data_IF_706185684013
#
_entry.id   IF_706185684013
#
_cell.length_a   1.000
_cell.length_b   1.000
_cell.length_c   1.000
_cell.angle_alpha   90.00
_cell.angle_beta   90.00
_cell.angle_gamma   90.00
#
_symmetry.space_group_name_H-M   'P 1'
#
loop_
_entity.id
_entity.type
_entity.pdbx_description
1 polymer ?
#
# COMPACT_ATOMS: atom_id res chain seq x y z
N UNK A 1 6.11 6.08 9.65
CA UNK A 1 5.24 5.91 10.76
C UNK A 1 4.31 6.39 11.88
N UNK A 2 4.01 7.56 11.27
CA UNK A 2 2.94 8.49 11.97
C UNK A 2 1.50 8.73 11.89
N UNK A 3 1.23 8.66 10.14
CA UNK A 3 0.18 9.06 10.21
C UNK A 3 -1.06 7.55 9.91
N UNK A 4 -0.23 6.01 9.16
CA UNK A 4 -1.25 5.08 9.40
C UNK A 4 -0.60 4.03 10.58
N UNK A 5 0.25 4.88 11.84
CA UNK A 5 0.03 3.96 13.00
C UNK A 5 1.10 2.60 12.58
N UNK A 6 1.09 1.80 13.94
CA UNK A 6 1.33 -0.11 13.16
C UNK A 6 0.36 -0.83 12.50
N UNK A 7 -0.94 -0.54 13.25
CA UNK A 7 -1.77 -0.94 12.38
C UNK A 7 -2.26 -0.96 10.97
N UNK A 8 -2.41 -0.10 10.34
CA UNK A 8 -2.24 0.42 8.76
C UNK A 8 -0.32 0.33 8.17
N UNK A 9 0.42 0.30 8.48
CA UNK A 9 2.12 0.18 8.08
C UNK A 9 1.39 -1.65 8.42
N UNK A 10 0.85 -2.17 8.65
CA UNK A 10 1.15 -3.14 8.81
C UNK A 10 -0.82 -4.32 8.16
N UNK A 11 -1.29 -3.36 7.39
CA UNK A 11 -2.33 -4.00 6.72
C UNK A 11 -3.60 -4.58 7.71
N UNK A 12 -3.50 -3.82 8.91
CA UNK A 12 -4.64 -4.19 9.78
C UNK A 12 -5.99 -4.24 9.04
N UNK A 13 -6.32 -3.81 8.22
CA UNK A 13 -7.78 -3.56 8.01
C UNK A 13 -8.00 -4.50 7.32
N UNK A 14 -6.96 -5.44 6.69
CA UNK A 14 -6.73 -7.27 6.33
C UNK A 14 -7.64 -7.91 7.23
N UNK A 15 -6.79 -7.85 8.58
CA UNK A 15 -7.53 -8.34 10.07
C UNK A 15 -8.64 -7.65 10.85
N UNK A 16 -9.34 -6.86 10.47
CA UNK A 16 -10.51 -6.21 10.67
C UNK A 16 -10.44 -5.38 11.74
N UNK A 17 -8.95 -4.67 11.87
CA UNK A 17 -8.65 -3.18 12.22
C UNK A 17 -8.93 -2.00 11.35
N UNK A 18 -10.04 -1.88 11.39
CA UNK A 18 -10.19 -0.89 9.84
C UNK A 18 -10.16 0.73 10.45
N UNK A 19 -9.36 1.69 9.88
CA UNK A 19 -9.18 3.05 10.26
C UNK A 19 -10.56 3.93 10.15
N UNK A 20 -10.76 5.00 10.89
CA UNK A 20 -12.14 5.76 10.50
C UNK A 20 -12.20 6.52 9.17
N UNK A 21 -11.20 6.80 8.86
CA UNK A 21 -11.07 7.37 7.36
C UNK A 21 -9.11 7.09 6.39
N UNK A 22 -10.02 7.14 5.38
CA UNK A 22 -8.31 6.75 4.67
C UNK A 22 -7.07 7.85 4.44
N UNK A 23 -6.11 7.88 4.88
CA UNK A 23 -4.91 8.40 4.97
C UNK A 23 -5.06 9.21 3.37
N UNK A 24 -5.11 10.37 3.25
CA UNK A 24 -4.92 11.17 1.84
C UNK A 24 -4.16 12.02 1.98
N UNK A 25 -2.74 12.23 2.94
CA UNK A 25 -2.00 13.14 3.32
C UNK A 25 -0.58 12.31 2.33
N UNK A 26 0.38 13.38 2.24
CA UNK A 26 1.72 13.01 1.99
C UNK A 26 2.15 12.02 2.54
N UNK A 27 2.74 10.80 1.97
CA UNK A 27 2.83 10.53 0.37
C UNK A 27 1.62 9.94 -0.28
N UNK A 28 0.51 9.82 0.60
CA UNK A 28 -0.85 8.81 -0.41
C UNK A 28 -1.72 10.20 -1.19
N UNK A 29 -1.28 11.13 -1.30
CA UNK A 29 -1.59 12.17 -2.17
C UNK A 29 -1.20 12.40 -3.74
N UNK A 30 -0.01 11.81 -3.83
CA UNK A 30 0.79 11.82 -4.59
C UNK A 30 0.67 10.21 -5.61
N UNK A 31 0.39 9.13 -4.33
CA UNK A 31 0.48 7.67 -4.95
C UNK A 31 -0.42 7.11 -4.23
N UNK A 32 -1.11 6.00 -5.16
CA UNK A 32 -1.98 5.51 -3.57
C UNK A 32 -1.59 4.29 -3.02
N UNK A 33 -0.17 3.80 -3.63
CA UNK A 33 0.44 3.04 -3.09
C UNK A 33 2.34 3.15 -2.69
N UNK A 34 2.72 4.09 -1.65
CA UNK A 34 3.48 4.56 -1.72
C UNK A 34 4.68 3.82 -0.54
N UNK A 35 4.10 3.09 -0.35
CA UNK A 35 5.25 1.68 0.26
C UNK A 35 5.89 0.83 -0.95
N UNK A 36 4.93 0.37 -2.19
CA UNK A 36 5.06 -0.30 -3.07
C UNK A 36 6.60 0.69 -3.88
N UNK A 37 5.96 1.89 -4.57
CA UNK A 37 7.62 2.41 -4.66
C UNK A 37 7.91 2.58 -3.80
N UNK A 38 8.03 3.20 -2.92
CA UNK A 38 9.27 3.34 -2.13
C UNK A 38 10.24 2.50 -2.13
N UNK A 39 9.96 0.95 -1.59
CA UNK A 39 10.28 -0.12 -1.45
C UNK A 39 11.21 -0.34 -2.80
N UNK A 40 10.44 -0.19 -3.81
CA UNK A 40 11.49 -0.62 -5.40
C UNK A 40 12.48 0.74 -5.57
N UNK A 41 12.19 2.32 -4.95
CA UNK A 41 13.13 3.01 -5.12
C UNK A 41 14.50 2.81 -4.31
N UNK A 42 13.91 1.95 -3.20
CA UNK A 42 15.22 1.98 -2.70
C UNK A 42 15.99 0.75 -2.25
N UNK A 43 15.38 -0.23 -3.47
CA UNK A 43 16.03 -1.39 -4.10
C UNK A 43 17.10 -1.06 -5.20
N UNK A 44 16.01 0.10 -6.26
CA UNK A 44 17.12 0.68 -7.26
C UNK A 44 18.25 1.82 -6.84
N UNK A 45 17.60 2.83 -5.62
CA UNK A 45 18.62 3.42 -5.29
C UNK A 45 20.14 2.27 -4.71
N UNK A 46 19.91 1.43 -4.34
CA UNK A 46 20.69 0.28 -3.54
C UNK A 46 21.57 0.19 -5.22
N UNK A 47 20.92 -0.97 -5.61
CA UNK A 47 21.37 -1.25 -7.05
C UNK A 47 22.56 -0.10 -8.07
N UNK A 48 22.07 1.14 -8.36
CA UNK A 48 22.45 2.30 -8.70
C UNK A 48 23.61 2.43 -7.72
N UNK A 49 23.97 2.66 -6.73
CA UNK A 49 24.70 2.65 -5.83
C UNK A 49 25.83 2.12 -5.30
N UNK A 50 25.58 0.53 -5.75
CA UNK A 50 27.01 -0.11 -5.96
C UNK A 50 27.42 -1.00 -7.32
N UNK A 51 26.78 0.10 -8.13
CA UNK A 51 26.87 -0.11 -9.84
C UNK A 51 26.45 -1.55 -10.37
N UNK A 52 25.80 -2.42 -9.51
CA UNK A 52 25.23 -3.82 -9.98
C UNK A 52 24.04 -3.85 -11.12
N UNK A 53 24.20 -4.59 -12.23
CA UNK A 53 22.88 -4.60 -13.43
C UNK A 53 22.16 -5.32 -12.92
N UNK A 54 22.83 -6.52 -11.96
CA UNK A 54 22.09 -7.49 -11.09
C UNK A 54 20.81 -6.38 -10.28
N UNK A 55 21.57 -5.81 -9.31
CA UNK A 55 20.58 -5.29 -8.67
C UNK A 55 19.23 -4.34 -9.08
N UNK A 56 19.95 -3.57 -10.89
CA UNK A 56 18.53 -3.15 -11.18
C UNK A 56 17.48 -3.79 -11.53
N UNK A 57 18.24 -4.81 -12.45
CA UNK A 57 17.34 -6.11 -12.91
C UNK A 57 16.29 -6.97 -11.89
N UNK A 58 16.72 -6.96 -11.07
CA UNK A 58 15.85 -7.71 -9.24
C UNK A 58 15.10 -6.61 -9.04
N UNK A 59 15.18 -5.38 -9.16
CA UNK A 59 14.21 -4.07 -8.56
C UNK A 59 13.41 -4.21 -9.48
N UNK A 60 13.33 -4.45 -11.09
CA UNK A 60 12.44 -4.08 -12.26
C UNK A 60 11.76 -5.37 -11.71
N UNK A 61 11.83 -6.84 -11.53
CA UNK A 61 11.35 -7.70 -11.38
C UNK A 61 10.37 -7.93 -9.86
N UNK A 62 11.26 -6.79 -9.14
CA UNK A 62 10.24 -7.06 -7.91
C UNK A 62 8.89 -5.83 -8.12
N UNK A 63 9.47 -4.52 -9.13
CA UNK A 63 8.26 -4.04 -9.11
C UNK A 63 7.01 -4.33 -10.08
N UNK A 64 7.60 -5.29 -11.00
CA UNK A 64 6.50 -5.84 -12.08
C UNK A 64 5.06 -6.96 -11.00
N UNK A 65 5.97 -7.65 -9.89
CA UNK A 65 5.24 -8.29 -8.46
C UNK A 65 4.29 -7.58 -7.82
N UNK A 66 4.65 -6.35 -7.57
CA UNK A 66 4.09 -5.25 -7.07
C UNK A 66 3.31 -5.18 -7.79
N UNK A 67 2.58 -4.68 -9.37
CA UNK A 67 1.84 -4.00 -9.93
C UNK A 67 0.96 -5.01 -9.93
N UNK A 68 1.29 -6.38 -10.13
CA UNK A 68 0.28 -7.31 -9.90
C UNK A 68 0.00 -7.69 -8.94
N UNK A 69 0.20 -7.77 -7.52
CA UNK A 69 -0.52 -7.73 -6.51
C UNK A 69 -1.27 -6.22 -6.18
N UNK A 70 -0.74 -5.38 -6.71
CA UNK A 70 -1.79 -4.35 -6.39
C UNK A 70 -3.26 -4.64 -7.13
N UNK A 71 -3.34 -5.75 -8.07
CA UNK A 71 -4.29 -5.74 -9.15
C UNK A 71 -5.38 -6.65 -7.75
N UNK A 72 -5.34 -7.15 -6.98
CA UNK A 72 -5.76 -7.85 -6.85
C UNK A 72 -5.86 -6.68 -5.01
N UNK A 73 -5.02 -6.18 -4.49
CA UNK A 73 -5.26 -5.88 -2.90
C UNK A 73 -6.13 -4.08 -3.26
N UNK A 74 -5.99 -3.80 -4.31
CA UNK A 74 -6.76 -2.65 -4.33
C UNK A 74 -8.27 -2.51 -4.07
N UNK A 75 -8.81 -3.42 -5.16
CA UNK A 75 -10.40 -4.18 -5.01
C UNK A 75 -10.51 -4.81 -3.99
N UNK A 76 -9.52 -5.11 -2.79
CA UNK A 76 -10.04 -5.92 -2.10
C UNK A 76 -10.09 -4.86 -0.68
N UNK A 77 -9.25 -4.13 -0.79
CA UNK A 77 -9.35 -2.55 0.52
C UNK A 77 -10.52 -1.75 0.02
N UNK A 78 -10.59 -1.45 -1.18
CA UNK A 78 -11.93 -0.94 -1.76
C UNK A 78 -13.67 -1.57 -0.95
N UNK A 79 -13.54 -2.65 -0.92
CA UNK A 79 -14.59 -3.80 -0.59
C UNK A 79 -14.60 -3.66 0.80
N UNK A 80 -13.60 -4.28 1.45
CA UNK A 80 -13.45 -3.87 2.60
C UNK A 80 -14.44 -2.33 3.62
N UNK A 81 -14.09 -1.44 2.83
CA UNK A 81 -14.05 0.06 3.15
C UNK A 81 -15.72 -0.12 2.91
N UNK A 82 -16.10 -0.51 1.69
CA UNK A 82 -17.13 -0.28 1.46
C UNK A 82 -18.24 -0.85 2.24
N UNK A 83 -17.65 -2.20 2.35
CA UNK A 83 -18.40 -3.16 3.24
C UNK A 83 -19.22 -2.42 5.00
N UNK A 84 -17.84 -1.77 5.56
CA UNK A 84 -17.72 -0.81 6.94
C UNK A 84 -19.26 0.34 6.51
N UNK A 85 -19.15 0.55 5.48
CA UNK A 85 -20.34 1.77 5.64
C UNK A 85 -21.88 1.33 4.85
N UNK A 86 -21.76 0.04 4.45
CA UNK A 86 -22.68 -0.18 4.45
C UNK A 86 -23.05 -0.85 5.49
N UNK A 87 -22.66 -1.30 6.20
CA UNK A 87 -22.49 -1.58 7.84
C UNK A 87 -23.28 -0.08 8.59
N UNK A 88 -22.25 0.91 8.77
CA UNK A 88 -22.74 2.34 9.51
C UNK A 88 -23.97 2.59 9.12
N UNK A 89 -23.86 2.75 7.83
CA UNK A 89 -25.66 2.88 7.10
C UNK A 89 -26.73 2.11 7.53
N UNK A 90 -27.06 0.57 7.76
CA UNK A 90 -27.81 0.26 8.43
C UNK A 90 -27.96 0.54 10.19
N UNK A 91 -27.05 1.09 10.62
CA UNK A 91 -27.21 1.09 12.23
C UNK A 91 -27.51 2.44 12.17
N UNK A 92 -27.27 3.23 11.39
CA UNK A 92 -27.83 4.57 11.40
C UNK A 92 -29.75 4.56 10.93
N UNK A 93 -29.93 3.47 10.65
CA UNK A 93 -31.90 3.41 10.40
C UNK A 93 -32.28 2.43 11.21
#
# INVERSE_FOLDING_TARGET
MWALGVTGTYLGDYFGILMDERVTGFPFNVTDNPMYYGSFLSFLGTGLWFAKPAGIAVSGFVLVMYLIALRFEEPFTAEIYAKRERERAKKAK
#
